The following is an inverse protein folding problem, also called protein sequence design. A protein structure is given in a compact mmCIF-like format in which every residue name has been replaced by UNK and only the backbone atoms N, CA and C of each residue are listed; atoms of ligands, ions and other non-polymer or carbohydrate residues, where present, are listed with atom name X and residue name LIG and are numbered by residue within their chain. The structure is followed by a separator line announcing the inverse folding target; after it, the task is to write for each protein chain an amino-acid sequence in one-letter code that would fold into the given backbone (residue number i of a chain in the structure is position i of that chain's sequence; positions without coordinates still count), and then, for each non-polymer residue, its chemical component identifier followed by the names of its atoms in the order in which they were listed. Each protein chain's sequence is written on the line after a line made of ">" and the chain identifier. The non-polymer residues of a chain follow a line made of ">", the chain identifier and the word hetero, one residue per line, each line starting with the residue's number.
data_IF_388601740290
#
_entry.id   IF_388601740290
#
_cell.length_a   1.000
_cell.length_b   1.000
_cell.length_c   1.000
_cell.angle_alpha   90.00
_cell.angle_beta   90.00
_cell.angle_gamma   90.00
#
_symmetry.space_group_name_H-M   'P 1'
#
loop_
_entity.id
_entity.type
_entity.pdbx_description
1 polymer ?
#
# COMPACT_ATOMS: atom_id res chain seq x y z
N UNK A 1 -46.93 -44.46 -48.14
CA UNK A 1 -45.60 -43.98 -48.36
C UNK A 1 -45.18 -43.25 -47.35
N UNK A 2 -44.49 -43.78 -46.03
CA UNK A 2 -43.74 -43.14 -45.00
C UNK A 2 -42.50 -43.12 -45.43
N UNK A 3 -42.54 -41.82 -45.18
CA UNK A 3 -40.84 -40.87 -45.11
C UNK A 3 -40.61 -41.08 -43.68
N UNK A 4 -39.71 -41.66 -43.19
CA UNK A 4 -38.50 -41.49 -41.85
C UNK A 4 -37.59 -40.18 -41.84
N UNK A 5 -38.06 -39.39 -40.86
CA UNK A 5 -36.64 -38.16 -40.83
C UNK A 5 -35.90 -39.02 -39.93
N UNK A 6 -34.48 -38.99 -40.06
CA UNK A 6 -33.43 -39.37 -39.23
C UNK A 6 -33.15 -38.18 -38.04
N UNK A 7 -33.16 -37.89 -37.30
CA UNK A 7 -32.74 -36.69 -36.36
C UNK A 7 -31.11 -37.38 -35.82
N UNK A 8 -30.03 -36.55 -36.46
CA UNK A 8 -28.67 -36.85 -36.09
C UNK A 8 -28.85 -35.77 -34.87
N UNK A 9 -28.51 -36.18 -33.88
CA UNK A 9 -28.29 -35.45 -32.15
C UNK A 9 -26.71 -35.36 -32.52
N UNK A 10 -26.49 -34.28 -32.55
CA UNK A 10 -24.88 -33.14 -32.40
C UNK A 10 -24.91 -33.77 -30.38
N UNK A 11 -23.33 -34.21 -30.57
CA UNK A 11 -23.44 -33.85 -28.60
C UNK A 11 -22.07 -32.83 -29.00
N UNK A 12 -22.78 -31.69 -28.69
CA UNK A 12 -22.09 -30.68 -28.25
C UNK A 12 -21.21 -30.93 -26.82
N UNK A 13 -19.83 -31.29 -26.98
CA UNK A 13 -18.85 -31.98 -26.12
C UNK A 13 -18.57 -30.37 -25.36
N UNK A 14 -18.98 -29.78 -24.28
CA UNK A 14 -18.31 -28.16 -24.22
C UNK A 14 -16.73 -28.45 -23.66
N UNK A 15 -16.23 -28.14 -25.23
CA UNK A 15 -14.38 -28.10 -24.55
C UNK A 15 -14.43 -27.05 -22.97
N UNK A 16 -14.25 -27.84 -22.60
CA UNK A 16 -14.27 -27.14 -20.93
C UNK A 16 -12.15 -26.85 -21.53
N UNK A 17 -11.69 -25.56 -21.73
CA UNK A 17 -10.87 -24.82 -21.79
C UNK A 17 -10.29 -24.97 -20.35
N UNK A 18 -9.16 -26.53 -19.92
CA UNK A 18 -8.52 -25.92 -18.41
C UNK A 18 -7.69 -24.55 -19.08
N UNK A 19 -8.21 -23.34 -18.35
CA UNK A 19 -6.97 -22.48 -18.53
C UNK A 19 -6.36 -23.11 -16.84
N UNK A 20 -4.93 -23.54 -17.56
CA UNK A 20 -3.38 -23.74 -16.65
C UNK A 20 -3.80 -22.23 -15.84
N UNK A 21 -3.64 -22.88 -14.77
CA UNK A 21 -3.37 -20.94 -14.06
C UNK A 21 -1.81 -21.31 -14.45
N UNK A 22 -1.40 -20.73 -15.08
CA UNK A 22 0.21 -19.95 -15.38
C UNK A 22 0.64 -19.30 -14.13
N UNK A 23 1.58 -20.18 -13.33
CA UNK A 23 2.64 -19.45 -12.47
C UNK A 23 3.00 -18.12 -12.89
N UNK A 24 2.93 -17.03 -11.98
CA UNK A 24 3.59 -15.79 -12.17
C UNK A 24 4.71 -15.89 -13.27
N UNK A 25 4.91 -15.11 -14.00
CA UNK A 25 6.31 -14.87 -14.16
C UNK A 25 7.22 -14.39 -13.08
N UNK A 26 8.61 -15.20 -13.53
CA UNK A 26 9.70 -14.87 -12.27
C UNK A 26 9.99 -13.62 -12.57
N UNK A 27 9.90 -12.87 -11.50
CA UNK A 27 10.69 -11.54 -10.96
C UNK A 27 11.61 -11.19 -10.45
N UNK A 28 12.41 -10.49 -10.89
CA UNK A 28 13.82 -10.17 -9.91
C UNK A 28 13.86 -8.47 -9.49
N UNK A 29 14.32 -8.17 -7.90
CA UNK A 29 14.44 -7.18 -7.97
C UNK A 29 15.99 -6.72 -7.40
N UNK A 30 16.48 -4.84 -7.78
CA UNK A 30 17.54 -5.04 -7.47
C UNK A 30 17.53 -3.47 -6.58
N UNK A 31 18.52 -3.14 -6.18
CA UNK A 31 18.48 -1.58 -5.74
C UNK A 31 20.11 -1.18 -5.91
N UNK A 32 20.07 0.54 -6.33
CA UNK A 32 21.08 0.95 -6.67
C UNK A 32 21.94 1.04 -5.41
N UNK A 33 22.94 0.81 -5.29
CA UNK A 33 23.77 1.11 -4.29
C UNK A 33 25.15 1.57 -4.92
N UNK A 34 25.48 3.16 -4.46
CA UNK A 34 26.45 3.58 -5.03
C UNK A 34 26.08 4.31 -6.55
N UNK A 35 26.76 3.91 -7.52
CA UNK A 35 26.74 3.40 -8.66
C UNK A 35 26.43 1.82 -9.47
N UNK A 36 25.94 0.50 -8.56
CA UNK A 36 26.04 -0.93 -8.39
C UNK A 36 24.38 -0.92 -8.66
N UNK A 37 23.76 -1.43 -9.40
CA UNK A 37 22.60 -2.45 -9.45
C UNK A 37 22.69 -3.50 -8.72
N UNK A 38 22.32 -4.08 -7.60
CA UNK A 38 22.69 -5.10 -6.56
C UNK A 38 21.34 -5.92 -6.00
N UNK A 39 21.36 -7.34 -6.92
CA UNK A 39 19.91 -7.90 -6.51
C UNK A 39 20.18 -8.57 -5.20
N UNK A 40 19.12 -8.47 -4.70
CA UNK A 40 18.70 -8.91 -3.73
C UNK A 40 17.18 -9.66 -3.15
N UNK A 41 16.25 -9.62 -4.52
CA UNK A 41 15.39 -10.64 -4.59
C UNK A 41 14.69 -11.08 -6.10
N UNK A 42 14.60 -12.60 -5.55
CA UNK A 42 14.06 -13.28 -6.47
C UNK A 42 12.84 -14.37 -6.19
N UNK A 43 11.89 -13.80 -7.31
CA UNK A 43 10.21 -14.37 -6.67
C UNK A 43 10.32 -16.37 -6.46
N UNK A 44 11.35 -16.63 -7.17
CA UNK A 44 11.55 -18.03 -7.35
C UNK A 44 11.69 -19.06 -5.87
N UNK A 45 12.44 -17.93 -4.92
CA UNK A 45 13.06 -18.00 -3.73
C UNK A 45 12.94 -17.17 -2.85
N UNK A 46 11.53 -16.32 -2.88
CA UNK A 46 11.73 -15.45 -1.65
C UNK A 46 10.95 -16.42 -0.55
N UNK A 47 11.06 -15.18 0.58
CA UNK A 47 11.47 -16.03 1.82
C UNK A 47 9.43 -15.97 2.30
N UNK A 48 9.11 -17.10 3.03
CA UNK A 48 7.91 -16.79 3.70
C UNK A 48 7.98 -15.78 4.49
N UNK A 49 8.63 -15.42 5.04
CA UNK A 49 8.35 -14.23 6.08
C UNK A 49 10.23 -13.22 5.87
N UNK A 50 9.93 -12.58 6.12
CA UNK A 50 10.45 -11.34 6.57
C UNK A 50 11.15 -10.89 8.06
N UNK A 51 12.17 -11.71 8.75
CA UNK A 51 12.57 -11.64 10.17
C UNK A 51 13.16 -10.34 10.52
N UNK A 52 13.83 -10.11 9.81
CA UNK A 52 15.03 -8.97 9.56
C UNK A 52 15.11 -7.86 8.40
N UNK A 53 15.52 -6.52 8.25
CA UNK A 53 15.99 -6.02 7.42
C UNK A 53 16.83 -6.29 6.35
N UNK A 54 16.62 -6.52 5.03
CA UNK A 54 17.60 -7.00 3.78
C UNK A 54 18.68 -5.80 3.86
N UNK A 55 20.01 -6.01 4.43
CA UNK A 55 21.46 -4.96 4.39
C UNK A 55 21.50 -4.65 3.25
N UNK A 56 21.76 -5.00 1.69
CA UNK A 56 21.40 -4.56 0.51
C UNK A 56 20.55 -3.34 0.44
N UNK A 57 19.30 -3.56 0.57
CA UNK A 57 18.27 -2.58 1.19
C UNK A 57 18.48 -1.63 1.87
N UNK A 58 18.51 -1.63 3.42
CA UNK A 58 18.94 -0.88 4.30
C UNK A 58 19.99 0.28 3.61
N UNK A 59 20.92 -0.37 3.30
CA UNK A 59 22.01 0.24 2.94
C UNK A 59 21.59 1.26 1.55
N UNK A 60 20.73 0.88 0.87
CA UNK A 60 20.88 1.45 -0.59
C UNK A 60 20.10 3.15 -0.42
N UNK A 61 19.31 3.29 1.03
CA UNK A 61 18.07 4.00 1.20
C UNK A 61 19.15 5.53 1.57
N UNK A 62 19.21 6.30 0.62
CA UNK A 62 19.37 8.45 1.31
C UNK A 62 18.34 8.49 2.32
N UNK A 63 18.53 8.45 4.11
CA UNK A 63 17.82 9.02 4.47
C UNK A 63 18.13 10.96 4.93
N UNK A 64 17.14 11.28 4.77
CA UNK A 64 17.44 12.63 5.74
C UNK A 64 16.64 13.30 6.31
N UNK A 65 16.28 13.99 7.12
CA UNK A 65 16.20 14.44 8.37
C UNK A 65 14.66 15.35 7.94
N UNK A 66 13.62 14.59 8.42
CA UNK A 66 12.24 15.87 8.29
C UNK A 66 11.70 16.51 9.26
N UNK A 67 10.56 17.10 9.82
CA UNK A 67 10.27 17.68 10.99
C UNK A 67 10.32 16.56 11.94
N UNK A 68 10.19 17.26 13.44
CA UNK A 68 10.62 16.50 14.52
C UNK A 68 10.16 15.64 14.50
N UNK A 69 10.59 14.19 14.72
CA UNK A 69 10.26 12.73 14.69
C UNK A 69 9.87 12.05 13.68
N UNK A 70 10.03 12.76 12.56
CA UNK A 70 9.94 11.92 10.68
C UNK A 70 11.53 12.52 10.39
N UNK A 71 11.74 11.03 9.50
CA UNK A 71 13.18 11.03 7.98
C UNK A 71 11.82 10.85 7.20
N UNK A 72 12.60 11.86 5.61
CA UNK A 72 12.43 10.79 4.56
C UNK A 72 13.74 10.25 3.74
N UNK A 73 13.43 9.34 2.69
CA UNK A 73 14.45 8.74 2.06
C UNK A 73 13.86 8.19 0.89
N UNK A 74 14.93 7.89 -0.30
CA UNK A 74 14.78 7.55 -1.40
C UNK A 74 15.13 5.96 -1.66
N UNK A 75 14.68 5.51 -2.00
CA UNK A 75 15.24 4.21 -2.67
C UNK A 75 15.11 4.16 -4.43
N UNK A 76 16.35 3.96 -5.10
CA UNK A 76 16.35 3.66 -6.75
C UNK A 76 16.11 1.68 -7.00
N UNK A 77 14.95 1.13 -7.15
CA UNK A 77 14.94 0.09 -7.63
C UNK A 77 14.81 -0.17 -9.11
N UNK A 78 15.56 -1.13 -9.20
CA UNK A 78 15.49 -1.96 -10.66
C UNK A 78 14.79 -3.45 -11.14
N UNK A 79 14.05 -3.72 -11.53
CA UNK A 79 13.13 -4.84 -11.56
C UNK A 79 13.28 -5.70 -13.39
N UNK A 80 12.51 -6.55 -13.30
CA UNK A 80 12.12 -7.60 -14.55
C UNK A 80 11.09 -6.28 -14.68
N UNK A 81 10.26 -6.41 -16.14
CA UNK A 81 9.41 -5.82 -16.94
C UNK A 81 9.42 -3.97 -16.51
N UNK A 82 8.20 -3.90 -16.65
CA UNK A 82 7.62 -2.66 -16.10
C UNK A 82 8.49 -2.13 -15.03
N UNK A 83 9.00 -2.59 -13.29
CA UNK A 83 9.69 -2.61 -12.41
C UNK A 83 10.93 -2.14 -12.27
N UNK A 84 11.37 -2.11 -13.87
CA UNK A 84 13.16 -1.83 -14.24
C UNK A 84 13.67 -0.59 -14.00
N UNK A 85 12.80 0.64 -13.88
CA UNK A 85 13.27 1.78 -12.85
C UNK A 85 12.31 2.64 -12.02
N UNK A 86 12.38 2.20 -10.49
CA UNK A 86 11.16 3.18 -10.21
C UNK A 86 12.22 3.57 -8.62
N UNK A 87 11.40 4.84 -8.47
CA UNK A 87 11.89 5.57 -7.14
C UNK A 87 11.03 4.86 -5.88
N UNK A 88 11.59 4.98 -5.05
CA UNK A 88 10.87 4.57 -3.73
C UNK A 88 11.07 5.76 -2.63
N UNK A 89 9.38 6.37 -2.82
CA UNK A 89 9.73 7.41 -1.45
C UNK A 89 9.17 7.07 -0.29
N UNK A 90 9.95 7.19 0.87
CA UNK A 90 9.85 6.84 1.91
C UNK A 90 9.83 7.97 3.41
N UNK A 91 9.09 7.24 4.00
CA UNK A 91 8.77 8.32 5.38
C UNK A 91 8.88 7.33 6.43
N UNK A 92 9.82 7.46 7.06
CA UNK A 92 10.03 7.01 8.78
C UNK A 92 10.05 7.36 9.39
N UNK A 93 8.17 7.42 10.36
CA UNK A 93 7.77 8.35 11.12
C UNK A 93 7.94 7.71 12.87
N UNK A 94 8.02 8.51 13.46
CA UNK A 94 7.83 7.89 15.27
C UNK A 94 6.33 8.13 15.79
N UNK A 95 5.69 7.53 15.80
CA UNK A 95 4.15 7.77 16.28
C UNK A 95 4.13 8.59 18.18
N UNK A 96 5.13 8.20 18.30
CA UNK A 96 5.15 8.49 20.05
C UNK A 96 5.47 10.07 20.19
N UNK A 97 6.21 10.98 18.77
CA UNK A 97 6.81 12.36 18.56
C UNK A 97 5.36 12.98 17.72
N UNK A 98 4.70 12.54 17.50
CA UNK A 98 3.60 12.38 16.09
C UNK A 98 2.30 13.09 16.72
N UNK A 99 1.29 13.43 16.51
CA UNK A 99 -0.03 13.52 16.43
C UNK A 99 -0.26 13.16 14.98
N UNK A 100 -1.13 12.04 14.78
CA UNK A 100 -1.36 11.29 14.08
C UNK A 100 -3.55 11.62 13.78
N UNK A 101 -3.92 12.39 12.40
CA UNK A 101 -5.83 12.26 12.46
C UNK A 101 -5.56 11.78 11.25
N UNK A 102 -7.06 11.45 10.76
CA UNK A 102 -7.52 11.15 9.75
C UNK A 102 -8.42 12.61 9.35
N UNK A 103 -8.07 13.25 7.88
CA UNK A 103 -9.32 14.20 7.21
C UNK A 103 -9.88 13.64 6.49
N UNK A 104 -11.05 13.82 6.48
CA UNK A 104 -12.32 13.35 5.29
C UNK A 104 -12.16 14.41 4.42
N UNK A 105 -12.43 14.21 3.28
CA UNK A 105 -13.05 14.90 2.11
C UNK A 105 -14.34 14.90 2.10
N UNK A 106 -14.67 13.66 2.22
CA UNK A 106 -16.24 13.16 1.81
C UNK A 106 -16.68 13.72 2.77
N UNK A 107 -18.11 15.53 2.74
CA UNK A 107 -18.79 15.89 3.71
C UNK A 107 -20.43 15.23 3.57
N UNK A 108 -20.74 14.77 2.47
CA UNK A 108 -22.48 14.05 2.32
C UNK A 108 -22.13 13.00 1.42
N UNK A 109 -23.26 11.84 1.70
CA UNK A 109 -22.81 10.68 0.63
C UNK A 109 -23.32 10.96 -0.69
N UNK A 110 -22.86 10.44 -1.93
CA UNK A 110 -22.77 11.18 -3.45
C UNK A 110 -22.24 12.35 -3.27
N UNK A 111 -21.38 13.10 -2.74
CA UNK A 111 -20.48 13.97 -3.05
C UNK A 111 -18.75 13.04 -3.56
N UNK A 112 -18.28 13.98 -4.50
CA UNK A 112 -17.06 13.58 -5.00
C UNK A 112 -15.98 13.71 -4.00
N UNK A 113 -14.91 12.20 -4.15
CA UNK A 113 -13.55 12.82 -3.14
C UNK A 113 -12.83 14.08 -3.37
N UNK A 114 -12.47 15.10 -2.31
CA UNK A 114 -11.71 16.54 -2.76
C UNK A 114 -10.76 16.73 -1.92
N UNK A 115 -10.31 15.85 -1.71
CA UNK A 115 -8.72 15.94 -0.94
C UNK A 115 -7.59 15.51 -2.10
N UNK A 116 -6.91 16.68 -1.46
CA UNK A 116 -5.41 16.72 -2.17
C UNK A 116 -4.57 17.27 -1.40
N UNK A 117 -3.15 17.25 -2.09
CA UNK A 117 -2.12 17.40 -1.20
C UNK A 117 -2.12 19.73 -1.09
N UNK A 118 -3.25 19.60 -1.94
CA UNK A 118 -3.49 21.15 -2.01
C UNK A 118 -4.63 21.97 -0.48
N UNK A 119 -4.83 20.97 0.18
CA UNK A 119 -5.93 21.12 0.83
C UNK A 119 -4.93 19.91 2.30
N UNK A 120 -3.75 20.04 2.44
CA UNK A 120 -3.14 19.35 3.32
C UNK A 120 -3.18 20.76 4.88
N UNK A 121 -4.33 20.57 5.95
CA UNK A 121 -4.20 21.33 6.86
C UNK A 121 -2.34 22.32 7.68
N UNK A 122 -3.09 23.23 7.88
CA UNK A 122 -1.92 24.41 8.16
C UNK A 122 -1.38 23.72 9.60
N UNK A 123 0.36 23.53 9.13
CA UNK A 123 0.82 23.40 10.94
C UNK A 123 1.16 21.54 10.36
N UNK A 124 0.22 20.94 9.31
CA UNK A 124 0.60 19.90 9.18
C UNK A 124 1.78 19.39 8.44
N UNK A 125 2.72 18.43 9.01
CA UNK A 125 4.47 18.06 8.64
C UNK A 125 4.32 16.66 7.63
N UNK A 126 2.89 15.94 7.84
CA UNK A 126 3.00 14.74 6.58
C UNK A 126 1.09 14.53 6.26
N UNK A 127 1.04 14.59 4.76
CA UNK A 127 -0.07 14.05 4.63
C UNK A 127 -0.08 13.41 3.45
N UNK A 128 -1.12 12.37 3.35
CA UNK A 128 -0.70 11.18 2.58
C UNK A 128 -2.29 10.72 2.34
N UNK A 129 -2.57 9.91 0.92
CA UNK A 129 -3.98 9.16 1.13
C UNK A 129 -4.01 7.95 1.70
N UNK A 130 -5.33 8.01 2.15
CA UNK A 130 -5.24 6.45 3.26
C UNK A 130 -6.42 5.80 3.23
N UNK A 131 -6.17 4.21 3.60
CA UNK A 131 -7.26 3.21 3.13
C UNK A 131 -7.11 3.22 1.89
N UNK A 132 -8.30 2.23 1.37
CA UNK A 132 -8.50 2.14 0.16
C UNK A 132 -10.15 2.80 -0.23
N UNK A 133 -10.69 3.12 -1.62
CA UNK A 133 -12.22 3.38 -1.61
C UNK A 133 -12.69 3.22 -3.08
N UNK A 134 -14.42 3.09 -2.75
CA UNK A 134 -14.76 2.73 -3.76
C UNK A 134 -15.97 3.37 -3.91
N UNK A 135 -16.25 4.27 -5.49
CA UNK A 135 -17.40 5.08 -5.41
C UNK A 135 -17.20 6.43 -4.79
N UNK A 136 -16.24 6.59 -4.67
CA UNK A 136 -15.92 7.70 -3.91
C UNK A 136 -15.99 7.89 -2.50
N UNK A 137 -16.15 7.11 -2.12
CA UNK A 137 -16.46 6.55 -0.29
C UNK A 137 -15.03 5.84 0.05
N UNK A 138 -14.84 6.11 1.41
CA UNK A 138 -13.69 5.28 2.13
C UNK A 138 -14.34 3.77 2.15
N UNK A 139 -13.33 2.82 1.81
CA UNK A 139 -13.62 1.30 2.10
C UNK A 139 -13.55 0.93 3.23
N UNK A 140 -14.58 -0.21 3.87
CA UNK A 140 -14.59 -0.51 4.96
C UNK A 140 -14.61 -0.03 6.47
N UNK A 141 -13.71 -0.38 7.55
CA UNK A 141 -13.95 0.44 8.73
C UNK A 141 -13.35 1.58 8.77
N UNK A 142 -14.32 2.46 9.41
CA UNK A 142 -13.63 3.99 9.62
C UNK A 142 -13.94 4.55 10.72
N UNK A 143 -13.25 5.20 11.46
CA UNK A 143 -13.22 5.76 12.86
C UNK A 143 -12.80 6.97 13.11
N UNK A 144 -13.45 8.02 13.00
CA UNK A 144 -12.89 9.21 13.34
C UNK A 144 -13.21 10.05 14.75
N UNK A 145 -12.51 10.65 15.02
CA UNK A 145 -12.70 10.99 16.86
C UNK A 145 -13.37 10.23 17.66
N UNK A 146 -12.93 8.77 17.52
CA UNK A 146 -13.66 8.28 18.50
C UNK A 146 -14.95 7.70 18.37
N UNK A 147 -15.91 7.90 16.69
CA UNK A 147 -17.09 7.38 16.56
C UNK A 147 -16.75 6.76 15.21
N UNK A 148 -17.27 5.73 14.93
CA UNK A 148 -17.64 4.72 13.78
C UNK A 148 -18.15 5.75 12.93
N UNK A 149 -17.87 5.66 11.71
CA UNK A 149 -18.49 6.68 10.51
C UNK A 149 -19.06 5.07 9.60
N UNK A 150 -18.08 4.12 9.20
CA UNK A 150 -18.23 3.23 8.88
C UNK A 150 -18.22 1.70 9.16
N UNK A 151 -18.75 0.82 9.53
CA UNK A 151 -18.82 -0.83 10.22
C UNK A 151 -17.06 -1.52 8.98
N UNK A 152 -16.67 -2.72 9.56
CA UNK A 152 -15.91 -3.14 8.65
C UNK A 152 -16.71 -4.06 8.11
N UNK A 153 -15.60 -3.86 6.73
CA UNK A 153 -16.25 -4.76 5.48
C UNK A 153 -15.20 -6.16 5.58
N UNK A 154 -15.76 -7.16 5.00
CA UNK A 154 -15.74 -8.47 4.78
C UNK A 154 -14.95 -8.61 3.84
N UNK A 155 -13.22 -9.18 3.85
CA UNK A 155 -12.61 -9.17 2.55
C UNK A 155 -11.27 -10.12 2.73
N UNK A 156 -10.77 -10.93 2.22
CA UNK A 156 -9.87 -11.61 2.11
C UNK A 156 -8.52 -10.32 2.32
N UNK A 157 -7.10 -10.78 3.21
CA UNK A 157 -6.04 -9.76 3.15
C UNK A 157 -6.40 -8.63 3.45
N UNK A 158 -7.43 -8.66 4.35
CA UNK A 158 -7.81 -6.88 4.40
C UNK A 158 -7.08 -6.83 6.70
N UNK A 159 -6.60 -5.25 6.38
CA UNK A 159 -5.95 -5.25 7.64
C UNK A 159 -6.74 -3.60 8.65
N UNK A 160 -6.74 -3.23 9.49
CA UNK A 160 -7.19 -2.07 9.73
C UNK A 160 -5.90 -1.55 10.62
N UNK A 161 -5.70 0.09 9.92
CA UNK A 161 -4.82 0.83 10.68
C UNK A 161 -5.69 1.71 11.80
N UNK A 162 -4.64 1.87 13.03
CA UNK A 162 -5.63 2.30 13.98
C UNK A 162 -4.44 3.11 14.85
N UNK A 163 -5.15 4.95 15.30
CA UNK A 163 -4.25 5.58 16.07
C UNK A 163 -5.33 5.58 17.29
N UNK A 164 -4.97 5.27 18.35
CA UNK A 164 -5.44 4.96 19.52
C UNK A 164 -5.40 6.23 20.48
N UNK A 165 -6.74 6.67 21.38
CA UNK A 165 -6.40 7.94 22.16
C UNK A 165 -5.50 8.42 23.12
N UNK A 166 -4.69 7.35 23.44
CA UNK A 166 -3.22 7.67 23.87
C UNK A 166 -2.38 8.22 22.88
N UNK A 167 -2.55 8.06 21.71
CA UNK A 167 -1.64 8.48 20.80
C UNK A 167 -0.79 7.14 20.00
N UNK A 168 -0.77 5.97 20.47
CA UNK A 168 -0.09 4.67 20.21
C UNK A 168 -0.92 4.82 18.45
N UNK A 169 0.17 3.67 17.71
CA UNK A 169 -0.63 3.76 16.59
C UNK A 169 0.07 2.17 15.86
N UNK A 170 -0.81 1.15 15.44
CA UNK A 170 -0.59 0.27 14.38
C UNK A 170 -1.29 -0.77 13.56
N UNK A 171 -1.02 -1.95 13.92
CA UNK A 171 -2.01 -2.58 12.70
C UNK A 171 -3.04 -3.59 13.79
N UNK A 172 -4.22 -3.69 13.31
CA UNK A 172 -5.05 -4.61 14.06
C UNK A 172 -5.70 -5.56 13.35
N UNK A 173 -5.83 -6.14 12.96
CA UNK A 173 -7.12 -7.98 12.60
C UNK A 173 -8.19 -7.17 12.13
N UNK A 174 -8.44 -7.44 11.26
CA UNK A 174 -10.00 -6.83 10.96
C UNK A 174 -10.97 -7.90 12.01
N UNK A 175 -10.78 -9.03 12.29
CA UNK A 175 -11.66 -10.10 13.34
C UNK A 175 -11.50 -9.71 14.66
N UNK A 176 -10.58 -8.48 15.11
CA UNK A 176 -9.91 -7.96 16.26
C UNK A 176 -10.38 -6.96 16.26
N UNK A 177 -11.59 -6.24 15.86
CA UNK A 177 -12.10 -4.58 15.80
C UNK A 177 -13.04 -5.07 16.84
N UNK A 178 -13.31 -4.22 18.18
CA UNK A 178 -14.01 -4.26 19.01
C UNK A 178 -15.55 -4.28 18.62
N UNK A 179 -16.50 -5.36 19.39
CA UNK A 179 -17.65 -5.09 19.54
C UNK A 179 -18.51 -4.00 18.77
N UNK A 180 -17.87 -2.82 19.63
CA UNK A 180 -18.50 -1.75 19.33
C UNK A 180 -17.99 -0.88 18.21
N UNK A 181 -17.22 -1.35 17.83
CA UNK A 181 -16.31 -0.92 16.15
C UNK A 181 -15.53 -0.11 16.75
N UNK A 182 -14.93 0.19 17.68
CA UNK A 182 -14.31 1.77 17.59
C UNK A 182 -12.79 1.06 19.43
N UNK A 183 -13.48 0.65 20.46
CA UNK A 183 -13.08 0.48 21.46
C UNK A 183 -12.04 1.96 22.06
N UNK A 184 -10.76 1.82 22.17
CA UNK A 184 -9.84 3.53 22.66
C UNK A 184 -9.49 3.70 21.15
N UNK A 185 -9.95 3.55 20.39
CA UNK A 185 -9.75 3.94 18.72
C UNK A 185 -10.33 5.31 18.51
N UNK A 186 -8.91 6.31 18.12
CA UNK A 186 -9.55 8.04 17.65
C UNK A 186 -9.42 7.80 16.73
N UNK A 187 -9.01 7.55 15.71
CA UNK A 187 -8.66 7.44 14.86
C UNK A 187 -8.37 6.08 13.79
N UNK A 188 -9.02 5.56 12.66
CA UNK A 188 -8.96 4.63 11.90
C UNK A 188 -9.34 3.70 10.79
N UNK A 189 -8.67 2.99 9.68
CA UNK A 189 -9.43 2.85 8.35
C UNK A 189 -8.39 1.48 8.26
N UNK A 190 -9.83 0.58 7.60
CA UNK A 190 -9.66 -0.85 7.31
C UNK A 190 -8.55 -0.47 5.38
N UNK A 191 -7.89 -1.32 5.40
CA UNK A 191 -7.15 -1.21 3.80
C UNK A 191 -6.94 -2.72 3.62
N UNK A 192 -6.40 -2.83 2.04
CA UNK A 192 -6.38 -4.02 1.88
C UNK A 192 -5.16 -4.34 0.11
N UNK A 193 -4.85 -5.08 -0.15
CA UNK A 193 -4.70 -5.99 0.48
C UNK A 193 -3.25 -6.08 1.59
N UNK A 194 -3.21 -7.07 2.84
CA UNK A 194 -2.20 -7.22 3.79
C UNK A 194 -0.77 -7.46 2.98
N UNK A 195 0.10 -7.00 3.07
CA UNK A 195 1.43 -6.91 2.32
C UNK A 195 2.72 -8.05 3.44
N UNK A 196 2.34 -7.92 4.62
CA UNK A 196 2.85 -8.53 5.53
C UNK A 196 1.92 -8.68 7.25
N UNK A 197 2.17 -9.67 7.22
CA UNK A 197 1.54 -10.22 8.59
C UNK A 197 2.60 -10.24 10.06
N UNK A 198 1.82 -10.12 10.60
CA UNK A 198 3.17 -9.81 12.51
C UNK A 198 4.00 -10.92 12.22
N UNK A 199 5.34 -10.04 12.30
CA UNK A 199 6.59 -10.96 12.40
C UNK A 199 6.88 -11.03 11.17
N UNK A 200 6.30 -10.33 9.85
CA UNK A 200 6.82 -10.15 8.61
C UNK A 200 6.40 -11.42 7.64
N UNK A 201 5.60 -12.00 7.88
CA UNK A 201 4.92 -13.18 7.32
C UNK A 201 4.64 -12.71 6.02
N UNK A 202 4.67 -13.17 4.82
CA UNK A 202 3.96 -12.78 3.61
C UNK A 202 2.49 -13.93 3.42
N UNK A 203 1.60 -13.42 3.55
CA UNK A 203 0.22 -14.00 3.06
C UNK A 203 0.34 -15.47 2.51
N UNK A 204 0.01 -16.00 2.63
CA UNK A 204 0.08 -17.24 1.54
C UNK A 204 -0.85 -16.67 -0.29
N UNK A 205 -2.05 -16.64 0.17
CA UNK A 205 -2.92 -15.55 -1.20
C UNK A 205 -1.48 -14.49 -1.53
N UNK A 206 -0.40 -13.92 -1.54
CA UNK A 206 -0.03 -13.35 -2.25
C UNK A 206 0.76 -14.02 -3.52
N UNK A 207 1.05 -15.18 -2.86
CA UNK A 207 1.95 -16.31 -3.52
C UNK A 207 1.01 -17.27 -4.66
N UNK A 208 -0.23 -16.57 -4.37
CA UNK A 208 -1.08 -18.15 -5.11
C UNK A 208 -2.44 -17.33 -6.46
N UNK A 209 -1.94 -17.23 -7.11
CA UNK A 209 -3.05 -16.81 -8.34
C UNK A 209 -4.92 -17.18 -7.99
N UNK A 210 -5.39 -16.43 -8.23
CA UNK A 210 -6.76 -15.97 -7.97
C UNK A 210 -7.32 -16.33 -6.70
N UNK A 211 -6.15 -15.97 -5.56
CA UNK A 211 -7.01 -15.50 -4.19
C UNK A 211 -7.37 -14.08 -3.92
N UNK A 212 -8.04 -13.55 -4.87
CA UNK A 212 -8.76 -12.45 -4.52
C UNK A 212 -7.95 -11.56 -4.73
N UNK A 213 -6.38 -11.13 -4.91
CA UNK A 213 -5.74 -9.90 -5.64
C UNK A 213 -5.07 -10.56 -6.66
N UNK A 214 -4.82 -9.70 -7.50
CA UNK A 214 -4.48 -9.61 -8.82
C UNK A 214 -2.66 -9.54 -8.52
N UNK A 215 -1.69 -10.36 -8.83
CA UNK A 215 -0.97 -10.53 -8.25
C UNK A 215 0.48 -10.17 -9.61
N UNK A 216 -0.40 -9.97 -10.68
CA UNK A 216 -0.19 -9.75 -11.79
C UNK A 216 -0.12 -7.95 -12.68
N UNK A 217 -0.55 -7.71 -12.08
CA UNK A 217 -1.10 -6.37 -12.02
C UNK A 217 0.01 -5.85 -11.30
N UNK A 218 0.60 -4.78 -12.41
CA UNK A 218 1.88 -3.24 -12.03
C UNK A 218 1.73 -1.98 -12.30
N UNK A 219 1.64 -1.47 -11.00
CA UNK A 219 1.32 -0.06 -10.59
C UNK A 219 1.86 0.64 -9.94
N UNK A 220 1.88 1.99 -10.05
CA UNK A 220 1.82 3.02 -8.33
C UNK A 220 1.69 2.49 -7.39
N UNK A 221 2.60 2.02 -6.77
CA UNK A 221 1.64 1.41 -5.54
C UNK A 221 1.99 2.27 -3.72
N UNK A 222 1.21 2.90 -3.19
CA UNK A 222 1.18 3.16 -1.69
C UNK A 222 1.32 2.55 -0.60
N UNK A 223 2.29 2.02 0.03
CA UNK A 223 1.91 1.06 1.46
C UNK A 223 2.28 2.17 2.77
N UNK A 224 1.87 1.75 4.00
CA UNK A 224 1.81 1.65 4.91
C UNK A 224 2.53 0.61 6.12
N UNK A 225 3.79 0.57 6.56
CA UNK A 225 3.97 -0.62 7.99
C UNK A 225 4.68 -0.30 9.07
N UNK A 226 4.45 -0.98 9.78
CA UNK A 226 5.01 -1.11 11.05
C UNK A 226 6.41 -1.81 10.85
N UNK A 227 7.75 -0.54 11.41
CA UNK A 227 9.04 -1.55 11.84
C UNK A 227 8.74 -1.90 13.18
N UNK A 228 9.96 -2.98 13.12
CA UNK A 228 10.46 -3.91 14.45
C UNK A 228 10.45 -3.06 15.44
N UNK A 229 11.08 -1.24 15.33
CA UNK A 229 11.83 -0.25 16.69
C UNK A 229 10.19 -0.07 16.88
N UNK A 230 9.30 -0.46 16.47
CA UNK A 230 7.85 0.77 16.61
C UNK A 230 7.53 2.00 15.90
N UNK A 231 8.42 2.61 14.98
CA UNK A 231 8.14 3.66 14.22
C UNK A 231 7.30 3.32 12.91
N UNK A 232 6.72 3.83 12.42
CA UNK A 232 5.90 3.50 10.90
C UNK A 232 6.91 4.17 10.01
N UNK A 233 6.29 3.16 8.25
CA UNK A 233 6.85 3.20 7.36
C UNK A 233 6.34 3.71 6.16
N UNK A 234 6.00 4.88 5.77
CA UNK A 234 5.88 4.82 4.63
C UNK A 234 6.26 4.90 3.33
N UNK A 235 5.55 3.67 2.22
CA UNK A 235 6.74 3.85 0.96
C UNK A 235 5.46 4.40 -0.23
N UNK A 236 6.17 5.17 -1.06
CA UNK A 236 5.14 5.70 -2.41
C UNK A 236 5.92 5.39 -3.54
N UNK A 237 5.97 4.46 -4.38
CA UNK A 237 6.37 4.21 -5.53
C UNK A 237 6.42 5.04 -6.71
N UNK A 238 7.33 5.55 -7.06
CA UNK A 238 7.50 6.31 -8.48
C UNK A 238 8.00 5.88 -9.72
N UNK A 239 7.85 6.06 -10.74
CA UNK A 239 8.15 5.52 -12.44
C UNK A 239 9.28 6.56 -12.87
N UNK A 240 10.59 6.41 -12.50
CA UNK A 240 11.81 7.23 -13.10
C UNK A 240 12.55 6.42 -14.16
N UNK A 241 11.68 6.36 -15.34
CA UNK A 241 12.58 5.81 -16.33
C UNK A 241 13.50 7.21 -17.38
N UNK A 242 12.72 7.87 -17.25
CA UNK A 242 12.82 9.19 -18.03
C UNK A 242 13.08 10.62 -17.42
N UNK A 243 13.24 10.58 -15.87
CA UNK A 243 13.39 11.65 -15.05
C UNK A 243 11.96 11.87 -14.53
N UNK A 244 11.77 12.99 -13.30
CA UNK A 244 10.65 13.26 -12.38
C UNK A 244 9.44 13.89 -13.50
N UNK A 245 9.29 13.87 -14.60
CA UNK A 245 8.44 14.16 -15.75
C UNK A 245 6.81 13.65 -15.78
N UNK A 246 7.72 11.96 -15.71
CA UNK A 246 6.95 10.83 -15.91
C UNK A 246 6.40 9.93 -14.62
N UNK A 247 7.33 10.83 -13.46
CA UNK A 247 6.78 9.72 -12.28
C UNK A 247 5.51 9.66 -11.50
N UNK A 248 4.59 9.96 -12.22
CA UNK A 248 3.40 10.36 -11.61
C UNK A 248 2.42 9.14 -12.49
N UNK A 249 2.82 8.97 -13.53
CA UNK A 249 2.66 7.21 -14.31
C UNK A 249 2.28 6.51 -13.66
N UNK A 250 1.28 5.34 -13.58
CA UNK A 250 0.74 4.30 -12.79
C UNK A 250 1.64 3.18 -13.03
N UNK A 251 2.97 2.83 -13.41
CA UNK A 251 3.67 1.94 -13.59
C UNK A 251 4.49 2.09 -12.43
N UNK A 252 4.93 0.48 -11.69
CA UNK A 252 5.51 0.14 -10.36
C UNK A 252 5.38 -1.38 -9.98
N UNK A 253 5.35 -1.87 -9.09
CA UNK A 253 5.65 -3.26 -8.55
C UNK A 253 4.58 -3.63 -8.87
N UNK A 254 4.58 -5.25 -8.98
CA UNK A 254 3.45 -5.84 -8.18
C UNK A 254 3.37 -5.53 -6.92
N UNK A 255 1.95 -7.00 -6.53
CA UNK A 255 1.85 -6.59 -4.55
C UNK A 255 2.91 -7.65 -4.49
N UNK A 256 3.31 -8.80 -4.99
CA UNK A 256 4.31 -9.22 -4.13
C UNK A 256 5.69 -8.79 -4.15
N UNK A 257 6.02 -8.14 -5.31
CA UNK A 257 7.10 -7.07 -5.45
C UNK A 257 7.29 -5.95 -4.37
N UNK A 258 5.53 -5.29 -4.16
CA UNK A 258 5.67 -4.56 -3.13
C UNK A 258 6.24 -4.83 -1.94
N UNK A 259 5.70 -6.26 -1.16
CA UNK A 259 5.88 -6.99 -0.05
C UNK A 259 6.92 -7.10 0.50
N UNK A 260 7.68 -7.65 -0.48
CA UNK A 260 9.01 -7.95 -0.86
C UNK A 260 10.05 -6.81 -0.21
N UNK A 261 9.60 -5.44 -1.20
CA UNK A 261 10.05 -3.91 -0.06
C UNK A 261 9.98 -3.47 0.94
N UNK A 262 8.84 -3.83 1.42
CA UNK A 262 8.31 -3.46 3.04
C UNK A 262 9.04 -4.73 3.84
N UNK A 263 9.41 -5.53 3.43
CA UNK A 263 9.52 -6.77 4.08
C UNK A 263 11.52 -6.59 4.55
N UNK A 264 11.53 -6.36 3.57
CA UNK A 264 13.33 -6.05 3.52
C UNK A 264 13.92 -4.54 3.91
N UNK A 265 12.94 -3.52 3.75
CA UNK A 265 12.84 -2.50 4.54
C UNK A 265 12.67 -2.39 6.36
N UNK A 266 12.69 -3.90 6.84
CA UNK A 266 12.36 -4.04 8.24
C UNK A 266 10.85 -4.03 8.42
N UNK A 267 9.72 -3.99 7.79
CA UNK A 267 8.63 -3.91 8.25
C UNK A 267 7.94 -4.83 8.44
N UNK A 268 7.65 -5.34 9.74
CA UNK A 268 7.11 -6.91 10.73
C UNK A 268 5.58 -7.04 10.28
N UNK A 269 4.83 -5.68 9.90
CA UNK A 269 3.52 -5.07 9.50
C UNK A 269 3.17 -4.42 8.40
N UNK A 270 2.48 -4.82 7.25
CA UNK A 270 2.44 -3.64 5.98
C UNK A 270 0.74 -3.98 5.75
N UNK A 271 0.56 -2.82 5.29
CA UNK A 271 -1.04 -3.03 4.02
C UNK A 271 -0.69 -1.60 3.32
N UNK A 272 -1.56 -2.42 1.83
CA UNK A 272 -1.11 -1.40 0.98
C UNK A 272 -2.42 -0.40 1.10
N UNK A 273 -2.44 0.73 0.42
CA UNK A 273 -3.19 1.96 0.68
C UNK A 273 -3.54 2.35 -0.94
N UNK A 274 -4.52 2.71 -1.27
CA UNK A 274 -4.79 3.11 -2.84
C UNK A 274 -3.62 3.90 -3.85
N UNK A 275 -3.58 3.34 -4.63
CA UNK A 275 -1.91 3.55 -5.29
C UNK A 275 -2.39 3.83 -6.38
N UNK A 276 -1.67 3.81 -7.62
CA UNK A 276 -2.08 4.14 -8.87
C UNK A 276 -2.06 5.89 -9.02
N UNK A 277 -3.07 6.45 -9.65
CA UNK A 277 -3.50 7.07 -9.98
C UNK A 277 -3.45 8.29 -8.59
N UNK A 278 -3.99 7.79 -7.35
CA UNK A 278 -4.78 8.17 -6.22
C UNK A 278 -3.29 8.44 -5.50
N UNK A 279 -1.95 7.48 -5.84
CA UNK A 279 -0.99 8.08 -4.70
C UNK A 279 -0.46 9.24 -4.56
N UNK A 280 -0.44 9.87 -3.71
CA UNK A 280 0.07 10.90 -3.32
C UNK A 280 0.81 11.10 -1.65
N UNK A 281 1.44 11.96 -1.54
CA UNK A 281 2.55 12.04 -0.21
C UNK A 281 3.07 13.75 -0.02
N UNK A 282 3.22 14.64 0.89
CA UNK A 282 3.51 14.90 1.13
C UNK A 282 4.09 15.22 2.34
N UNK A 283 5.69 15.47 2.56
CA UNK A 283 6.46 15.63 4.13
C UNK A 283 7.30 16.91 3.59
N UNK A 284 7.28 17.53 5.21
CA UNK A 284 7.68 18.89 5.51
C UNK A 284 9.28 18.64 6.43
N UNK A 285 10.10 18.90 5.02
CA UNK A 285 11.66 18.60 5.80
C UNK A 285 12.25 19.51 6.83
N UNK A 286 13.57 19.13 7.43
CA UNK A 286 13.84 19.84 8.32
C UNK A 286 14.09 21.18 7.91
N UNK A 287 14.22 21.58 7.38
CA UNK A 287 14.40 23.57 6.67
C UNK A 287 12.79 24.18 6.53
N UNK A 288 11.64 23.11 6.75
CA UNK A 288 10.47 23.44 6.89
C UNK A 288 10.06 23.65 5.30
N UNK A 289 10.53 23.18 4.08
CA UNK A 289 9.70 22.96 3.13
C UNK A 289 9.37 21.99 3.04
N UNK A 290 7.66 22.47 2.27
CA UNK A 290 7.08 20.70 1.98
C UNK A 290 7.34 20.13 0.24
N UNK A 291 7.57 18.76 0.46
CA UNK A 291 7.90 18.08 -0.52
C UNK A 291 6.86 17.31 -0.96
N UNK A 292 6.21 17.23 -2.25
CA UNK A 292 5.14 16.71 -2.37
C UNK A 292 5.04 15.71 -3.84
N UNK A 293 4.56 14.67 -3.71
CA UNK A 293 4.64 13.78 -4.80
C UNK A 293 3.15 14.00 -5.32
N UNK A 294 2.55 14.49 -6.12
CA UNK A 294 1.18 14.58 -6.55
C UNK A 294 0.67 13.23 -7.10
N UNK A 295 -0.77 13.20 -7.24
CA UNK A 295 -1.23 12.15 -7.25
C UNK A 295 -2.50 13.40 -8.47
N UNK A 296 -2.89 12.02 -9.63
CA UNK A 296 -4.17 12.51 -10.62
C UNK A 296 -5.48 13.11 -9.59
N UNK A 297 -5.82 12.13 -9.09
CA UNK A 297 -7.22 12.01 -8.10
C UNK A 297 -7.28 12.27 -7.12
N UNK A 298 -8.25 12.92 -6.58
CA UNK A 298 -8.80 13.71 -5.69
C UNK A 298 -9.23 12.80 -5.00
N UNK A 299 -9.21 11.99 -3.25
CA UNK A 299 -9.55 11.11 -3.00
C UNK A 299 -9.96 11.38 -1.66
N UNK A 300 -10.87 10.44 -0.79
CA UNK A 300 -11.98 10.65 0.39
C UNK A 300 -11.01 10.89 2.01
N UNK A 301 -10.20 10.13 1.43
CA UNK A 301 -9.82 9.84 2.83
C UNK A 301 -7.99 10.26 2.79
N UNK A 302 -7.38 10.94 3.81
CA UNK A 302 -6.01 11.31 4.08
C UNK A 302 -5.74 11.27 5.70
N UNK A 303 -4.46 10.54 5.72
CA UNK A 303 -3.96 10.57 7.14
C UNK A 303 -2.60 11.65 7.05
N UNK A 304 -3.15 12.50 8.02
CA UNK A 304 -1.93 13.28 8.42
C UNK A 304 -1.36 13.51 10.10
N UNK A 305 0.02 13.97 10.21
CA UNK A 305 1.12 14.37 10.64
C UNK A 305 0.93 15.74 11.53
N UNK A 306 0.84 15.91 12.71
CA UNK A 306 1.39 16.87 13.37
C UNK A 306 2.62 17.44 14.38
N UNK A 307 3.58 17.73 14.58
CA UNK A 307 4.62 17.82 15.80
C UNK A 307 3.97 17.88 17.25
N UNK A 308 4.14 17.02 17.88
CA UNK A 308 3.02 16.96 19.19
C UNK A 308 4.29 17.91 20.41
#
# INVERSE_FOLDING_TARGET
>A
VCAAAVAAAACLVPLASAVRAAGLPPSKLEVLDGARWVPWWDSTSAPAAWRAADPAVAMAVVWRPAAAGMEWGELELGGTGEAWRLQIVLIRLNPARLRLELVSACREAGTLPDWSLDRLPSGAVLGVNAGQFTGGQPWGWLVRNGRVEQPAAIGPLSMAFSVQADGRAGFVPVEQIPADGCGSTRDGFQSYPVLLRRDGEIPPQLATPGAGVDLAHRDARLAIGALRNGRLLIALTRFDAVGTALGSLPFGPTVPETAAVLGALGCREAVMLDGGISAQLAVRDAGGALRTWRGWRKVPLALVAYPR
#
